data_IF_295990947435
#
_entry.id   IF_295990947435
#
_cell.length_a   1.000
_cell.length_b   1.000
_cell.length_c   1.000
_cell.angle_alpha   90.00
_cell.angle_beta   90.00
_cell.angle_gamma   90.00
#
_symmetry.space_group_name_H-M   'P 1'
#
loop_
_entity.id
_entity.type
_entity.pdbx_description
1 polymer ?
#
# COMPACT_ATOMS: atom_id res chain seq x y z
N UNK A 1 5.02 -15.27 -23.23
CA UNK A 1 5.38 -14.43 -22.50
C UNK A 1 4.34 -13.66 -21.74
N UNK A 2 4.24 -12.89 -20.58
CA UNK A 2 3.26 -12.66 -19.49
C UNK A 2 3.98 -11.53 -19.11
N UNK A 3 3.30 -9.96 -19.01
CA UNK A 3 3.75 -8.71 -17.96
C UNK A 3 3.40 -8.48 -17.22
N UNK A 4 3.43 -8.30 -15.96
CA UNK A 4 2.60 -8.20 -14.49
C UNK A 4 2.59 -6.74 -14.10
N UNK A 5 2.17 -5.98 -14.21
CA UNK A 5 2.13 -4.37 -12.97
C UNK A 5 1.28 -4.60 -12.17
N UNK A 6 1.43 -3.69 -11.14
CA UNK A 6 0.64 -2.88 -10.18
C UNK A 6 -0.06 -2.22 -10.50
N UNK A 7 -0.56 -1.31 -11.63
CA UNK A 7 -0.94 -0.49 -12.30
C UNK A 7 -1.36 -0.23 -13.99
N UNK A 8 -1.75 0.45 -14.37
CA UNK A 8 -2.48 0.25 -16.16
C UNK A 8 -1.16 1.22 -16.59
N UNK A 9 -0.60 1.89 -15.67
CA UNK A 9 0.32 3.44 -16.09
C UNK A 9 1.18 3.10 -17.31
N UNK A 10 1.85 1.81 -17.32
CA UNK A 10 2.43 1.77 -18.63
C UNK A 10 2.42 0.96 -19.59
N UNK A 11 0.80 0.00 -19.14
CA UNK A 11 1.11 -1.19 -19.91
C UNK A 11 0.54 -1.17 -21.44
N UNK A 12 0.57 0.44 -22.31
CA UNK A 12 0.03 0.79 -23.41
C UNK A 12 1.76 1.18 -23.83
N UNK A 13 2.40 1.86 -23.00
CA UNK A 13 3.61 1.98 -23.40
C UNK A 13 4.84 0.79 -23.67
N UNK A 14 4.78 0.12 -22.96
CA UNK A 14 5.51 -1.60 -22.95
C UNK A 14 4.64 -2.06 -24.30
N UNK A 15 3.68 -1.77 -25.23
CA UNK A 15 3.52 -2.09 -26.35
C UNK A 15 4.04 -1.58 -27.08
N UNK A 16 3.63 -0.03 -27.13
CA UNK A 16 4.68 1.51 -27.96
C UNK A 16 6.24 0.84 -28.03
N UNK A 17 6.64 -0.13 -27.17
CA UNK A 17 8.15 -0.44 -26.67
C UNK A 17 8.18 -1.21 -27.63
N UNK A 18 7.37 -2.13 -28.36
CA UNK A 18 7.43 -3.30 -28.87
C UNK A 18 7.63 -4.71 -28.39
N UNK A 19 7.33 -4.68 -26.64
CA UNK A 19 7.70 -5.52 -26.18
C UNK A 19 6.37 -6.69 -26.29
N UNK A 20 6.90 -8.12 -26.30
CA UNK A 20 6.50 -8.87 -26.76
C UNK A 20 5.48 -9.53 -25.88
N UNK A 21 3.93 -10.41 -26.04
CA UNK A 21 3.36 -11.07 -24.99
C UNK A 21 2.22 -10.07 -24.68
N UNK A 22 1.58 -10.60 -23.26
CA UNK A 22 0.56 -10.37 -22.93
C UNK A 22 0.60 -9.47 -21.81
N UNK A 23 0.20 -8.16 -21.52
CA UNK A 23 0.28 -7.45 -20.30
C UNK A 23 -0.95 -7.23 -19.66
N UNK A 24 -0.83 -7.56 -18.09
CA UNK A 24 -1.89 -7.44 -17.17
C UNK A 24 -1.58 -6.77 -16.09
N UNK A 25 -2.74 -5.87 -15.55
CA UNK A 25 -2.78 -5.42 -14.16
C UNK A 25 -3.25 -6.32 -12.98
N UNK A 26 -2.20 -6.49 -12.09
CA UNK A 26 -2.64 -7.44 -11.14
C UNK A 26 -2.12 -6.22 -9.40
N UNK A 27 -3.49 -5.43 -9.34
CA UNK A 27 -3.22 -4.28 -8.24
C UNK A 27 -4.58 -4.42 -7.35
N UNK A 28 -4.40 -5.10 -6.32
CA UNK A 28 -4.95 -5.07 -5.38
C UNK A 28 -4.56 -4.10 -3.93
N UNK A 29 -5.10 -3.53 -3.35
CA UNK A 29 -4.44 -2.59 -2.20
C UNK A 29 -4.14 -3.04 -1.62
N UNK A 30 -2.84 -4.54 -1.03
CA UNK A 30 -2.93 -5.09 0.27
C UNK A 30 -2.31 -4.53 1.65
N UNK A 31 -1.68 -3.16 1.25
CA UNK A 31 -1.16 -2.01 2.01
C UNK A 31 -2.28 -1.66 3.11
N UNK A 32 -3.30 -1.75 2.33
CA UNK A 32 -4.59 -1.19 3.02
C UNK A 32 -5.57 -1.97 3.41
N UNK A 33 -6.10 -1.69 4.79
CA UNK A 33 -6.96 -2.58 5.28
C UNK A 33 -6.80 -4.39 5.97
N UNK A 34 -7.74 -5.52 6.07
CA UNK A 34 -7.51 -6.53 6.33
C UNK A 34 -6.93 -7.29 5.33
N UNK A 35 -5.84 -8.23 5.06
CA UNK A 35 -5.14 -8.84 4.90
C UNK A 35 -5.12 -10.14 5.83
N UNK A 36 -6.04 -10.71 6.34
CA UNK A 36 -5.83 -12.05 7.75
C UNK A 36 -5.12 -13.07 7.34
N UNK A 37 -4.43 -13.74 7.71
CA UNK A 37 -3.93 -15.42 7.82
C UNK A 37 -5.14 -15.82 7.45
N UNK A 38 -4.87 -17.22 6.91
CA UNK A 38 -6.12 -18.33 6.78
C UNK A 38 -7.26 -17.92 5.90
N UNK A 39 -7.32 -16.83 4.95
CA UNK A 39 -8.21 -16.72 3.90
C UNK A 39 -7.60 -16.39 2.25
N UNK A 40 -7.88 -17.01 1.50
CA UNK A 40 -7.37 -17.22 0.27
C UNK A 40 -8.43 -17.05 -0.81
N UNK A 41 -7.89 -17.32 -2.14
CA UNK A 41 -9.39 -17.77 -3.49
C UNK A 41 -10.65 -16.21 -2.69
N UNK A 42 -11.91 -16.89 -3.25
CA UNK A 42 -12.85 -16.49 -3.12
C UNK A 42 -13.10 -15.49 -1.78
N UNK A 43 -13.12 -16.51 -0.65
CA UNK A 43 -13.12 -16.07 0.45
C UNK A 43 -12.49 -14.41 0.85
N UNK A 44 -11.36 -14.46 0.40
CA UNK A 44 -10.06 -13.19 0.53
C UNK A 44 -10.36 -12.39 -0.41
N UNK A 45 -10.57 -12.46 -1.84
CA UNK A 45 -11.71 -11.50 -2.56
C UNK A 45 -12.57 -10.90 -2.35
N UNK A 46 -13.56 -11.76 -1.70
CA UNK A 46 -15.18 -11.04 -1.12
C UNK A 46 -14.59 -10.28 -0.29
N UNK A 47 -13.66 -10.19 0.81
CA UNK A 47 -13.08 -9.62 2.05
C UNK A 47 -12.38 -8.63 1.45
N UNK A 48 -11.58 -8.17 0.26
CA UNK A 48 -10.75 -7.35 -0.09
C UNK A 48 -11.79 -6.38 -1.56
N UNK A 49 -12.78 -6.95 -1.79
CA UNK A 49 -13.97 -6.09 -2.49
C UNK A 49 -14.95 -5.24 -1.47
N UNK A 50 -14.82 -6.17 -0.45
CA UNK A 50 -16.28 -5.18 0.83
C UNK A 50 -15.20 -4.28 1.11
N UNK A 51 -13.68 -4.22 1.57
CA UNK A 51 -13.44 -3.08 2.10
C UNK A 51 -13.01 -1.99 1.23
N UNK A 52 -12.65 -2.19 -0.19
CA UNK A 52 -12.25 -1.36 -1.25
C UNK A 52 -13.58 -0.67 -1.77
N UNK A 53 -14.42 -1.55 -1.38
CA UNK A 53 -15.66 -0.44 -1.75
C UNK A 53 -16.06 0.22 -0.62
N UNK A 54 -16.30 0.32 -0.04
CA UNK A 54 -16.45 0.64 1.27
C UNK A 54 -15.61 2.22 1.69
N UNK A 55 -14.22 1.99 1.57
CA UNK A 55 -13.23 2.64 2.07
C UNK A 55 -13.02 3.85 0.49
N UNK A 56 -13.51 3.70 -0.59
CA UNK A 56 -13.84 3.98 -1.73
C UNK A 56 -15.01 4.76 -2.43
N UNK A 57 -15.98 4.20 -1.62
CA UNK A 57 -17.44 4.45 -1.76
C UNK A 57 -18.09 4.09 -3.49
N UNK A 58 -17.32 2.62 -3.22
CA UNK A 58 -17.87 2.43 -4.77
C UNK A 58 -18.99 1.20 -5.12
N UNK A 59 -19.01 0.69 -6.02
CA UNK A 59 -20.25 -0.62 -5.22
C UNK A 59 -19.30 -1.59 -5.57
N UNK A 60 -20.14 -2.58 -4.51
CA UNK A 60 -18.95 -4.07 -4.31
C UNK A 60 -19.01 -5.10 -5.36
N UNK A 61 -19.54 -5.52 -5.95
CA UNK A 61 -19.97 -6.48 -7.06
C UNK A 61 -18.90 -5.59 -8.46
N UNK A 62 -19.10 -4.60 -8.54
CA UNK A 62 -18.05 -4.38 -9.15
C UNK A 62 -16.82 -4.30 -8.74
N UNK A 63 -16.26 -3.68 -7.59
CA UNK A 63 -14.90 -4.24 -6.69
C UNK A 63 -14.56 -5.82 -7.43
N UNK A 64 -15.61 -6.41 -6.65
CA UNK A 64 -15.66 -7.76 -7.03
C UNK A 64 -15.24 -8.36 -8.16
N UNK A 65 -16.31 -7.96 -9.10
CA UNK A 65 -15.60 -8.57 -11.13
C UNK A 65 -14.17 -7.75 -10.95
N UNK A 66 -13.71 -6.71 -10.73
CA UNK A 66 -12.73 -5.99 -11.45
C UNK A 66 -11.54 -7.49 -10.42
N UNK A 67 -11.10 -7.51 -8.92
CA UNK A 67 -10.47 -8.52 -8.41
C UNK A 67 -10.47 -9.86 -9.28
N UNK A 68 -11.57 -10.14 -9.48
CA UNK A 68 -11.73 -11.59 -10.19
C UNK A 68 -11.18 -11.67 -11.62
N UNK A 69 -11.69 -10.71 -12.24
CA UNK A 69 -10.87 -10.47 -13.68
C UNK A 69 -9.29 -10.46 -13.95
N UNK A 70 -8.83 -9.84 -12.66
CA UNK A 70 -7.24 -9.13 -12.01
C UNK A 70 -6.43 -10.85 -11.74
N UNK A 71 -7.44 -11.75 -10.70
CA UNK A 71 -7.15 -13.10 -10.85
C UNK A 71 -7.29 -14.06 -11.76
N UNK A 72 -7.91 -14.18 -12.59
CA UNK A 72 -7.81 -14.79 -13.81
C UNK A 72 -6.99 -14.50 -14.66
N UNK A 73 -6.84 -13.00 -14.95
CA UNK A 73 -5.33 -12.31 -15.54
C UNK A 73 -4.03 -12.71 -14.85
N UNK A 74 -3.66 -13.54 -14.01
CA UNK A 74 -2.71 -13.55 -13.23
C UNK A 74 -2.62 -15.56 -13.80
N UNK A 75 -3.47 -16.16 -14.02
CA UNK A 75 -3.96 -17.70 -14.50
C UNK A 75 -2.75 -17.87 -16.21
N UNK A 76 -3.14 -16.71 -16.63
CA UNK A 76 -2.83 -16.55 -17.87
C UNK A 76 -0.90 -16.46 -18.36
N UNK A 77 -0.54 -16.97 -16.62
CA UNK A 77 0.98 -17.76 -16.21
C UNK A 77 1.23 -18.52 -16.69
N UNK A 78 0.46 -19.28 -16.24
CA UNK A 78 0.77 -20.99 -16.83
C UNK A 78 1.21 -21.08 -18.32
N UNK A 79 1.90 -22.27 -18.64
CA UNK A 79 2.62 -22.15 -19.75
C UNK A 79 2.98 -21.26 -20.61
N UNK A 80 3.33 -19.91 -19.76
CA UNK A 80 4.21 -18.88 -20.37
C UNK A 80 5.72 -19.31 -20.68
N UNK A 81 6.50 -19.38 -21.38
CA UNK A 81 7.74 -19.10 -21.25
C UNK A 81 8.52 -18.42 -20.45
N UNK A 82 7.90 -16.99 -20.21
CA UNK A 82 8.95 -15.97 -19.45
C UNK A 82 7.59 -15.29 -18.55
N UNK A 83 7.30 -14.83 -17.23
CA UNK A 83 6.15 -14.24 -16.73
C UNK A 83 7.27 -13.02 -15.79
N UNK A 84 7.43 -11.77 -16.63
CA UNK A 84 8.06 -10.16 -16.36
C UNK A 84 7.16 -9.87 -15.58
N UNK A 85 7.64 -9.26 -14.31
CA UNK A 85 7.76 -8.59 -13.17
C UNK A 85 7.60 -6.95 -13.35
N UNK A 86 6.75 -6.10 -12.89
CA UNK A 86 7.62 -4.31 -13.75
C UNK A 86 6.83 -3.51 -12.01
N UNK A 87 7.86 -3.38 -11.06
CA UNK A 87 7.72 -2.96 -9.49
C UNK A 87 8.85 -1.79 -9.39
N UNK A 88 8.21 -1.54 -8.49
CA UNK A 88 8.98 -0.27 -7.64
C UNK A 88 9.02 -0.55 -6.51
N UNK A 89 10.14 0.89 -5.62
CA UNK A 89 10.25 0.65 -4.52
C UNK A 89 9.08 1.15 -2.97
N UNK A 90 8.07 1.17 -3.40
CA UNK A 90 7.48 1.65 -2.49
C UNK A 90 6.47 0.93 -1.62
N UNK A 91 5.63 1.33 -0.98
CA UNK A 91 4.79 0.26 -0.26
C UNK A 91 3.38 -0.92 -0.96
N UNK A 92 3.29 -0.27 -1.84
CA UNK A 92 2.07 -0.45 -2.83
C UNK A 92 2.34 -1.80 -3.52
N UNK A 93 3.82 -1.15 -4.19
CA UNK A 93 4.42 -2.06 -4.89
C UNK A 93 4.80 -3.38 -4.55
N UNK A 94 5.91 -2.97 -3.21
CA UNK A 94 6.54 -4.26 -2.35
C UNK A 94 5.41 -5.66 -2.14
N UNK A 95 3.93 -4.69 -1.48
CA UNK A 95 3.04 -5.73 -1.22
C UNK A 95 2.07 -6.70 -2.02
N UNK A 96 2.40 -5.97 -3.12
CA UNK A 96 1.68 -7.23 -4.58
C UNK A 96 3.00 -7.79 -4.78
N UNK A 97 4.12 -7.24 -4.75
CA UNK A 97 5.40 -8.47 -5.39
C UNK A 97 5.16 -9.08 -4.24
N UNK A 98 5.33 -9.72 -3.16
CA UNK A 98 5.41 -10.62 -2.27
C UNK A 98 4.23 -11.78 -2.30
N UNK A 99 3.34 -10.90 -2.68
CA UNK A 99 2.32 -11.89 -2.80
C UNK A 99 1.92 -12.20 -3.95
N UNK A 100 2.59 -11.67 -5.17
CA UNK A 100 2.49 -11.98 -6.53
C UNK A 100 3.70 -13.46 -6.90
N UNK A 101 4.82 -13.26 -6.09
CA UNK A 101 5.86 -14.11 -6.18
C UNK A 101 5.54 -15.34 -5.37
N UNK A 102 4.88 -15.32 -4.14
CA UNK A 102 4.00 -16.08 -3.84
C UNK A 102 3.44 -17.22 -4.13
N UNK A 103 2.23 -16.82 -5.21
CA UNK A 103 1.00 -17.12 -5.48
C UNK A 103 1.65 -17.50 -7.08
N UNK A 104 2.17 -16.76 -7.72
CA UNK A 104 2.71 -17.42 -8.94
C UNK A 104 3.47 -18.86 -9.20
N UNK A 105 4.69 -18.94 -7.72
CA UNK A 105 5.41 -20.29 -7.58
C UNK A 105 4.42 -21.13 -6.96
N UNK A 106 3.26 -20.93 -6.70
CA UNK A 106 2.23 -21.84 -6.74
C UNK A 106 1.30 -22.48 -7.82
N UNK A 107 0.78 -21.20 -8.79
CA UNK A 107 -0.15 -21.62 -9.81
C UNK A 107 0.53 -21.81 -10.90
N UNK A 108 1.63 -21.60 -11.45
CA UNK A 108 2.30 -21.62 -12.73
C UNK A 108 4.03 -22.25 -11.96
N UNK A 109 4.01 -23.09 -11.15
CA UNK A 109 5.25 -23.95 -10.51
C UNK A 109 6.41 -24.29 -11.82
N UNK A 110 7.79 -23.86 -11.95
CA UNK A 110 8.56 -23.87 -13.19
C UNK A 110 8.75 -22.91 -14.24
N UNK A 111 7.38 -21.88 -14.36
CA UNK A 111 7.64 -21.14 -15.06
C UNK A 111 8.61 -19.92 -15.02
N UNK A 112 9.63 -19.68 -15.87
CA UNK A 112 10.50 -18.04 -15.53
C UNK A 112 9.69 -17.15 -15.02
N UNK A 113 10.65 -16.65 -13.48
CA UNK A 113 9.77 -15.24 -13.34
C UNK A 113 10.75 -14.20 -13.82
N UNK A 114 11.08 -13.42 -14.24
CA UNK A 114 12.02 -11.88 -14.09
C UNK A 114 11.36 -10.78 -13.49
N UNK A 115 12.60 -9.86 -12.68
CA UNK A 115 12.00 -8.60 -11.96
C UNK A 115 12.61 -7.63 -12.99
N UNK A 116 11.53 -6.67 -12.88
CA UNK A 116 12.28 -5.36 -13.29
C UNK A 116 11.39 -4.37 -11.82
N UNK A 117 12.45 -4.06 -10.51
CA UNK A 117 12.02 -3.45 -9.90
C UNK A 117 13.58 -2.38 -9.47
N UNK A 118 12.86 -0.67 -9.63
CA UNK A 118 13.57 0.43 -9.47
C UNK A 118 13.18 1.20 -8.56
N UNK A 119 14.48 2.40 -7.85
CA UNK A 119 14.09 3.13 -6.92
C UNK A 119 13.92 4.64 -7.33
N UNK A 120 15.08 4.43 -8.64
CA UNK A 120 15.70 5.36 -9.90
C UNK A 120 15.85 5.31 -10.84
N UNK A 121 15.95 6.03 -12.21
CA UNK A 121 16.47 6.19 -13.36
C UNK A 121 17.13 7.32 -13.78
N UNK A 122 17.69 7.16 -14.40
CA UNK A 122 18.87 8.34 -14.75
C UNK A 122 17.68 9.61 -15.57
N UNK A 123 18.22 10.74 -15.32
CA UNK A 123 17.53 12.09 -15.64
C UNK A 123 16.32 12.42 -15.13
N UNK A 124 15.89 11.66 -13.70
CA UNK A 124 15.25 12.54 -13.17
C UNK A 124 16.31 12.86 -11.78
N UNK A 125 15.47 13.69 -11.46
CA UNK A 125 16.26 14.27 -10.05
C UNK A 125 15.37 13.74 -9.11
N UNK A 126 14.23 13.29 -9.12
CA UNK A 126 13.45 12.52 -8.03
C UNK A 126 12.22 10.99 -9.39
N UNK A 127 12.87 10.42 -9.01
CA UNK A 127 11.73 8.97 -9.45
C UNK A 127 10.79 9.03 -8.61
N UNK A 128 9.64 8.86 -9.31
CA UNK A 128 8.43 9.16 -8.57
C UNK A 128 7.95 7.48 -9.19
N UNK A 129 8.15 6.77 -10.37
CA UNK A 129 7.78 5.36 -10.85
C UNK A 129 7.98 4.92 -12.46
N UNK A 130 7.41 4.47 -12.54
CA UNK A 130 7.64 3.33 -14.17
C UNK A 130 6.89 4.49 -14.81
N UNK A 131 5.84 5.04 -14.42
CA UNK A 131 4.77 5.94 -14.73
C UNK A 131 5.24 7.22 -15.83
N UNK A 132 6.70 7.60 -14.96
CA UNK A 132 7.05 8.85 -15.41
C UNK A 132 8.05 8.45 -16.98
N UNK A 133 8.26 7.00 -17.37
CA UNK A 133 9.16 6.52 -18.21
C UNK A 133 8.31 6.98 -19.61
N UNK A 134 9.33 6.57 -20.63
CA UNK A 134 8.66 6.55 -22.23
C UNK A 134 9.10 5.14 -22.43
N UNK A 135 8.68 4.72 -23.77
CA UNK A 135 8.49 3.64 -24.41
C UNK A 135 10.27 3.35 -24.68
N UNK A 136 10.76 3.72 -24.90
CA UNK A 136 12.37 3.41 -25.05
C UNK A 136 12.96 3.28 -23.94
N UNK A 137 12.71 4.20 -22.91
CA UNK A 137 13.25 4.19 -21.45
C UNK A 137 12.66 2.22 -20.94
N UNK A 138 11.62 2.20 -21.15
CA UNK A 138 10.87 1.01 -20.54
C UNK A 138 11.34 -0.40 -21.59
N UNK A 139 11.96 -0.15 -22.90
CA UNK A 139 12.37 -1.42 -23.23
C UNK A 139 13.74 -1.16 -23.06
N UNK A 140 14.26 -0.27 -22.58
CA UNK A 140 15.92 -0.62 -22.01
C UNK A 140 15.96 -1.30 -20.76
N UNK A 141 14.76 -0.82 -19.75
CA UNK A 141 14.55 -1.44 -18.68
C UNK A 141 14.15 -3.07 -18.63
N UNK A 142 13.73 -3.55 -19.96
CA UNK A 142 13.39 -4.79 -19.94
C UNK A 142 14.54 -5.74 -20.34
N UNK A 143 15.71 -5.18 -21.11
CA UNK A 143 17.07 -5.68 -21.43
C UNK A 143 17.53 -6.00 -20.16
N UNK A 144 17.01 -5.37 -18.79
CA UNK A 144 17.82 -5.44 -17.57
C UNK A 144 17.14 -5.80 -16.73
N UNK A 145 16.20 -6.93 -16.90
CA UNK A 145 15.10 -7.47 -16.44
C UNK A 145 16.56 -9.00 -15.31
N UNK A 146 15.84 -8.95 -14.36
CA UNK A 146 16.63 -10.08 -13.50
C UNK A 146 16.03 -11.35 -13.16
N UNK A 147 16.27 -12.44 -13.21
CA UNK A 147 15.84 -13.82 -13.23
C UNK A 147 15.47 -13.97 -12.11
N UNK A 148 14.00 -14.16 -11.48
CA UNK A 148 13.44 -14.46 -9.89
C UNK A 148 14.40 -15.65 -9.62
N UNK A 149 15.28 -15.87 -8.34
CA UNK A 149 15.62 -17.20 -7.42
C UNK A 149 14.98 -17.33 -6.77
N UNK A 150 14.78 -19.09 -6.39
CA UNK A 150 14.16 -19.64 -5.50
C UNK A 150 14.25 -18.70 -4.11
N UNK A 151 15.82 -18.39 -3.63
CA UNK A 151 15.40 -17.52 -2.17
C UNK A 151 15.17 -16.38 -1.85
N UNK A 152 14.61 -15.60 -3.58
CA UNK A 152 13.87 -14.38 -3.21
C UNK A 152 11.95 -14.41 -3.24
N UNK A 153 12.07 -16.13 -3.99
CA UNK A 153 10.58 -16.39 -3.64
C UNK A 153 10.23 -17.19 -2.41
N UNK A 154 11.31 -17.69 -1.54
CA UNK A 154 11.12 -17.61 0.18
C UNK A 154 11.48 -16.47 1.23
N UNK A 155 12.09 -16.09 0.59
CA UNK A 155 11.95 -14.50 1.06
C UNK A 155 10.56 -13.58 1.42
N UNK A 156 10.01 -13.64 -0.12
CA UNK A 156 8.47 -13.02 -0.31
C UNK A 156 7.83 -13.94 0.52
N UNK A 157 7.94 -15.37 0.71
CA UNK A 157 6.48 -16.08 1.10
C UNK A 157 6.86 -16.22 2.58
N UNK A 158 7.87 -16.18 3.07
CA UNK A 158 8.73 -15.78 4.48
C UNK A 158 7.78 -13.92 4.78
N UNK A 159 7.90 -13.12 4.02
CA UNK A 159 7.37 -11.87 4.73
C UNK A 159 5.91 -11.56 4.21
N UNK A 160 5.57 -12.42 3.39
CA UNK A 160 3.86 -12.27 3.18
C UNK A 160 3.33 -12.79 4.68
N UNK A 161 3.82 -13.97 4.93
CA UNK A 161 3.15 -14.99 6.01
C UNK A 161 3.19 -13.51 7.26
N UNK A 162 4.41 -13.32 7.99
CA UNK A 162 4.39 -11.96 8.32
C UNK A 162 3.39 -10.71 8.49
N UNK A 163 3.40 -10.28 7.27
CA UNK A 163 2.72 -9.33 6.55
C UNK A 163 0.81 -9.86 6.96
N UNK A 164 0.64 -10.70 7.40
CA UNK A 164 -0.56 -11.68 6.92
C UNK A 164 -1.18 -11.90 8.77
N UNK A 165 0.31 -11.71 9.37
CA UNK A 165 0.29 -12.32 10.93
C UNK A 165 -0.54 -11.44 11.82
N UNK A 166 -0.99 -11.40 13.04
CA UNK A 166 -2.12 -10.62 13.94
C UNK A 166 -1.06 -10.00 14.44
N UNK A 167 0.06 -10.78 14.87
CA UNK A 167 0.99 -10.17 15.71
C UNK A 167 2.35 -9.18 14.79
N UNK A 168 2.99 -8.63 15.08
CA UNK A 168 3.86 -7.75 14.00
C UNK A 168 4.95 -8.17 14.25
N UNK A 169 5.51 -9.19 15.29
CA UNK A 169 6.94 -9.41 15.69
C UNK A 169 7.94 -10.36 14.98
N UNK A 170 7.03 -10.94 13.95
CA UNK A 170 7.98 -11.70 12.59
C UNK A 170 7.85 -10.43 11.71
N UNK A 171 7.26 -9.99 11.27
CA UNK A 171 7.70 -8.83 10.74
C UNK A 171 8.32 -7.84 11.15
N UNK A 172 8.62 -7.11 12.29
CA UNK A 172 10.04 -6.58 12.95
C UNK A 172 11.02 -7.11 12.74
N UNK A 173 11.26 -8.49 12.88
CA UNK A 173 12.82 -9.30 12.80
C UNK A 173 12.95 -9.68 11.47
N UNK A 174 12.15 -9.41 10.33
CA UNK A 174 12.38 -9.35 8.93
C UNK A 174 12.87 -8.08 8.94
N UNK A 175 11.84 -6.98 9.31
CA UNK A 175 12.93 -5.68 8.86
C UNK A 175 14.00 -5.56 9.92
N UNK A 176 14.42 -6.01 10.58
CA UNK A 176 15.69 -5.82 11.22
C UNK A 176 17.24 -6.18 10.68
N UNK A 177 16.77 -7.50 9.91
CA UNK A 177 17.22 -8.70 9.56
C UNK A 177 17.86 -8.03 7.92
N UNK A 178 16.97 -7.09 7.73
CA UNK A 178 17.15 -6.90 6.21
C UNK A 178 16.55 -7.62 5.10
N UNK A 179 16.55 -7.30 3.85
CA UNK A 179 16.09 -8.37 2.95
C UNK A 179 16.58 -8.08 1.81
N UNK A 180 18.16 -8.33 1.36
CA UNK A 180 19.29 -8.22 0.38
C UNK A 180 18.43 -8.44 -1.09
N UNK A 181 17.64 -9.88 -0.75
CA UNK A 181 17.58 -9.94 -2.36
C UNK A 181 16.22 -9.15 -3.05
N UNK A 182 15.12 -8.79 -1.97
CA UNK A 182 14.47 -7.43 -2.15
C UNK A 182 14.70 -6.93 -1.59
N UNK A 183 15.33 -5.38 -2.00
CA UNK A 183 15.88 -4.41 -1.39
C UNK A 183 15.43 -3.17 -0.58
N UNK A 184 14.28 -3.12 -1.48
CA UNK A 184 13.23 -2.21 -1.43
C UNK A 184 12.29 -2.95 0.26
N UNK A 185 12.28 -4.10 0.13
CA UNK A 185 11.14 -4.56 1.05
C UNK A 185 11.25 -4.35 2.15
N UNK A 186 12.26 -4.32 2.89
CA UNK A 186 11.97 -3.99 4.84
C UNK A 186 12.11 -2.84 4.78
N UNK A 187 12.28 -1.51 3.95
CA UNK A 187 11.83 -0.16 4.23
C UNK A 187 10.34 -0.05 3.62
N UNK A 188 9.92 -0.61 3.11
CA UNK A 188 8.36 -1.05 2.56
C UNK A 188 7.64 -1.50 3.67
N UNK A 189 8.19 -2.52 4.29
CA UNK A 189 7.37 -2.92 5.86
C UNK A 189 7.47 -2.36 6.80
N UNK A 190 8.35 -1.51 7.10
CA UNK A 190 8.69 -0.18 8.13
C UNK A 190 7.61 0.56 7.83
N UNK A 191 7.16 1.13 6.62
CA UNK A 191 6.05 2.37 6.05
C UNK A 191 4.69 1.88 6.62
N UNK A 192 4.95 0.66 6.14
CA UNK A 192 3.15 -0.40 6.38
C UNK A 192 3.35 -0.54 8.16
N UNK A 193 4.21 -0.59 8.95
CA UNK A 193 4.16 -0.90 10.21
C UNK A 193 3.55 0.84 10.64
N UNK A 194 4.00 1.94 10.61
CA UNK A 194 3.76 3.19 10.58
C UNK A 194 2.56 3.71 10.26
N UNK A 195 1.66 2.77 9.33
CA UNK A 195 0.18 2.71 9.62
C UNK A 195 -0.62 2.49 10.69
N UNK A 196 0.64 1.77 12.19
CA UNK A 196 -0.29 1.27 13.39
C UNK A 196 -0.67 2.60 13.94
N UNK A 197 -1.19 2.82 14.79
CA UNK A 197 -1.96 4.67 15.76
C UNK A 197 -0.83 4.20 16.43
N UNK A 198 0.37 5.40 16.23
CA UNK A 198 1.24 6.08 17.10
C UNK A 198 1.76 6.26 18.86
N UNK A 199 1.70 5.75 19.81
CA UNK A 199 1.99 6.40 21.12
C UNK A 199 1.87 7.71 21.38
N UNK A 200 2.42 8.61 20.65
CA UNK A 200 2.22 9.83 20.83
C UNK A 200 0.67 10.67 20.77
N UNK A 201 0.12 10.20 19.90
CA UNK A 201 -1.17 11.00 19.20
C UNK A 201 -2.05 9.78 18.79
N UNK A 202 -2.09 8.75 18.87
CA UNK A 202 -3.17 7.40 18.27
C UNK A 202 -3.32 8.11 16.79
N UNK A 203 -2.59 8.54 15.82
CA UNK A 203 -2.56 8.65 14.63
C UNK A 203 -1.82 7.48 13.63
N UNK A 204 -1.87 7.02 12.71
CA UNK A 204 -1.21 6.91 11.61
C UNK A 204 -0.15 8.17 11.32
N UNK A 205 1.18 7.33 10.56
CA UNK A 205 1.83 8.63 9.87
C UNK A 205 1.32 9.33 8.45
N UNK A 206 0.13 8.45 8.23
CA UNK A 206 -0.61 9.38 6.89
C UNK A 206 -1.66 9.96 7.96
N UNK A 207 -2.04 9.71 8.62
CA UNK A 207 -3.37 10.78 9.58
C UNK A 207 -2.57 11.73 9.84
N UNK A 208 -1.20 11.92 10.23
CA UNK A 208 -0.61 12.82 11.19
C UNK A 208 -0.08 13.56 9.80
N UNK A 209 0.16 13.32 8.92
CA UNK A 209 0.84 14.22 7.30
C UNK A 209 -0.47 14.93 6.67
N UNK A 210 -1.28 13.98 7.07
CA UNK A 210 -2.78 14.95 6.66
C UNK A 210 -2.82 16.36 7.63
N UNK A 211 -2.80 15.98 8.83
CA UNK A 211 -2.69 17.25 9.68
C UNK A 211 -2.31 18.14 9.49
N UNK A 212 -0.78 17.86 9.74
CA UNK A 212 0.33 18.62 9.07
C UNK A 212 0.05 19.73 7.86
N UNK A 213 -0.03 18.95 6.77
CA UNK A 213 -0.93 19.44 5.64
C UNK A 213 -1.93 20.78 6.18
N UNK A 214 -2.74 20.30 6.46
CA UNK A 214 -3.64 20.99 6.69
C UNK A 214 -3.33 22.52 7.75
N UNK A 215 -2.77 22.05 8.35
CA UNK A 215 -1.69 22.80 9.33
C UNK A 215 -0.84 24.24 8.63
N UNK A 216 -0.65 23.61 7.43
CA UNK A 216 0.72 24.23 6.90
C UNK A 216 -0.80 24.92 5.23
N UNK A 217 -1.84 25.32 5.70
CA UNK A 217 -2.81 25.70 5.07
C UNK A 217 -2.91 25.25 3.63
N UNK A 218 -2.92 24.07 3.55
CA UNK A 218 -3.44 22.69 2.79
C UNK A 218 -4.52 22.52 2.84
N UNK A 219 -5.54 23.17 2.19
CA UNK A 219 -7.41 23.04 2.64
C UNK A 219 -8.01 21.98 1.80
N UNK A 220 -7.71 22.07 0.65
CA UNK A 220 -8.92 20.82 -0.75
C UNK A 220 -7.85 19.62 -0.48
N UNK A 221 -8.65 18.70 -0.31
CA UNK A 221 -8.19 17.62 -0.65
C UNK A 221 -6.79 16.96 -1.84
N UNK A 222 -6.68 17.76 -3.11
CA UNK A 222 -5.88 17.42 -4.10
C UNK A 222 -4.49 18.55 -3.37
N UNK A 223 -4.57 19.22 -3.17
CA UNK A 223 -3.56 20.14 -2.20
C UNK A 223 -2.81 19.32 -0.88
N UNK A 224 -3.99 18.49 0.41
CA UNK A 224 -3.53 17.80 1.15
C UNK A 224 -2.92 16.72 0.30
N UNK A 225 -3.27 16.04 -0.54
CA UNK A 225 -2.73 14.81 -1.09
C UNK A 225 -1.43 15.41 -1.59
N UNK A 226 -1.10 16.24 -2.22
CA UNK A 226 0.26 16.39 -2.89
C UNK A 226 1.09 16.74 -1.83
N UNK A 227 0.71 17.75 -0.66
CA UNK A 227 1.67 17.58 0.67
C UNK A 227 1.84 16.08 1.05
N UNK A 228 1.13 15.48 1.36
CA UNK A 228 1.39 14.42 1.75
C UNK A 228 2.15 13.45 0.92
N UNK A 229 2.11 13.22 -0.30
CA UNK A 229 2.74 12.56 -1.20
C UNK A 229 4.24 13.04 -1.44
N UNK A 230 4.50 14.16 -1.17
CA UNK A 230 5.83 15.30 -1.20
C UNK A 230 6.61 14.90 0.16
N UNK A 231 6.25 14.46 1.33
CA UNK A 231 6.94 13.96 2.25
C UNK A 231 6.71 12.60 2.43
N UNK A 232 6.14 11.94 1.38
CA UNK A 232 6.70 10.29 1.50
C UNK A 232 8.40 10.40 0.96
N UNK A 233 9.05 8.80 0.84
CA UNK A 233 10.36 8.47 1.15
C UNK A 233 10.03 8.00 -0.53
N UNK A 234 8.76 7.13 -0.91
CA UNK A 234 8.59 6.45 -1.81
C UNK A 234 6.57 6.69 -1.78
N UNK A 235 6.27 7.04 -2.62
CA UNK A 235 5.23 7.81 -3.02
C UNK A 235 4.13 5.92 -3.10
N UNK A 236 3.20 5.70 -2.58
CA UNK A 236 2.44 4.91 -2.05
C UNK A 236 0.91 4.30 -2.31
N UNK A 237 0.23 5.59 -1.81
CA UNK A 237 -0.70 5.47 -1.33
C UNK A 237 -1.95 5.92 -2.51
N UNK A 238 -2.80 5.75 -3.21
CA UNK A 238 -3.91 6.25 -3.83
C UNK A 238 -4.77 7.41 -3.53
N UNK A 239 -4.76 8.18 -4.43
CA UNK A 239 -5.69 9.53 -3.48
C UNK A 239 -6.98 9.09 -3.29
N UNK A 240 -7.85 7.87 -3.83
CA UNK A 240 -8.94 7.95 -2.87
C UNK A 240 -9.89 7.40 -1.52
N UNK A 241 -7.94 6.58 -1.08
CA UNK A 241 -6.96 5.75 -0.24
C UNK A 241 -7.33 6.85 1.00
N UNK A 242 -6.78 7.71 0.52
CA UNK A 242 -6.19 9.33 1.31
C UNK A 242 -7.34 9.78 1.30
N UNK A 243 -8.04 10.14 0.35
CA UNK A 243 -9.55 11.11 1.02
C UNK A 243 -10.46 10.15 1.55
N UNK A 244 -10.25 8.97 1.38
CA UNK A 244 -11.16 8.13 2.98
C UNK A 244 -10.33 8.26 4.12
N UNK A 245 -9.07 8.90 4.48
CA UNK A 245 -8.19 8.87 5.33
C UNK A 245 -8.55 10.43 5.89
N UNK A 246 -8.69 11.37 5.09
CA UNK A 246 -9.34 12.89 5.61
C UNK A 246 -10.60 12.04 6.01
N UNK A 247 -11.67 12.05 4.86
CA UNK A 247 -13.24 11.69 5.87
C UNK A 247 -13.31 10.91 6.98
N UNK A 248 -12.40 10.25 7.60
CA UNK A 248 -12.06 9.49 8.70
C UNK A 248 -11.71 10.66 9.84
N UNK A 249 -11.09 11.17 9.68
CA UNK A 249 -10.89 12.43 10.38
C UNK A 249 -11.23 13.93 10.86
N UNK A 250 -12.62 13.46 9.45
CA UNK A 250 -13.38 14.87 9.59
C UNK A 250 -14.44 14.17 10.28
N UNK A 251 -14.56 13.13 10.87
CA UNK A 251 -15.94 12.46 11.26
C UNK A 251 -16.14 11.81 13.13
N UNK A 252 -16.68 11.41 13.25
CA UNK A 252 -16.64 10.39 14.84
C UNK A 252 -17.15 11.18 15.59
N UNK A 253 -17.31 10.81 17.39
CA UNK A 253 -16.75 11.48 18.20
C UNK A 253 -16.17 13.06 18.70
N UNK A 254 -15.04 12.99 18.20
CA UNK A 254 -13.80 14.08 18.39
C UNK A 254 -13.21 14.13 16.96
N UNK A 255 -13.68 15.37 16.01
CA UNK A 255 -13.18 15.34 14.56
C UNK A 255 -11.89 15.82 14.84
N UNK A 256 -10.66 15.48 14.21
CA UNK A 256 -9.56 16.08 13.62
C UNK A 256 -9.37 17.13 12.88
N UNK A 257 -10.87 17.60 11.82
CA UNK A 257 -10.52 18.07 10.77
C UNK A 257 -11.90 18.74 10.77
N UNK A 258 -12.52 19.80 10.14
CA UNK A 258 -13.59 20.58 10.00
C UNK A 258 -13.88 20.43 8.88
N UNK A 259 -14.73 19.80 7.87
CA UNK A 259 -15.11 19.62 6.77
C UNK A 259 -16.13 20.66 6.26
N UNK A 260 -15.91 21.61 5.23
CA UNK A 260 -17.09 22.23 4.28
C UNK A 260 -17.33 22.07 2.90
N UNK A 261 -18.55 21.38 2.85
CA UNK A 261 -18.64 21.44 1.31
C UNK A 261 -19.09 19.61 1.39
N UNK A 262 -19.41 19.32 0.27
CA UNK A 262 -19.83 17.88 0.06
C UNK A 262 -19.58 17.52 -1.31
N UNK A 263 -19.21 17.87 -2.46
CA UNK A 263 -19.16 18.05 -3.88
C UNK A 263 -17.13 17.35 -3.89
N UNK A 264 -17.31 15.88 -3.32
CA UNK A 264 -16.34 15.15 -3.41
C UNK A 264 -15.32 15.10 -5.12
N UNK A 265 -13.76 15.43 -4.99
CA UNK A 265 -13.18 15.98 -3.92
C UNK A 265 -13.25 17.19 -4.44
N UNK A 266 -13.70 18.45 -5.22
CA UNK A 266 -13.67 19.41 -5.72
C UNK A 266 -14.17 20.66 -4.99
N UNK A 267 -15.33 20.25 -4.25
CA UNK A 267 -16.23 21.45 -3.67
C UNK A 267 -16.21 21.11 -1.78
N UNK A 268 -14.72 20.33 -1.36
CA UNK A 268 -14.50 20.52 -0.61
C UNK A 268 -13.33 21.26 0.21
N UNK A 269 -13.26 21.55 1.48
CA UNK A 269 -12.49 22.26 2.37
C UNK A 269 -12.41 21.81 3.56
N UNK A 270 -10.70 21.97 4.19
CA UNK A 270 -10.52 21.23 5.45
C UNK A 270 -10.23 22.37 6.07
N UNK A 271 -10.23 22.08 7.46
CA UNK A 271 -9.67 22.93 8.66
C UNK A 271 -9.35 22.48 9.45
N UNK A 272 -7.99 22.77 10.64
CA UNK A 272 -7.99 22.03 12.15
C UNK A 272 -8.75 22.12 12.82
N UNK A 273 -9.42 21.16 13.65
CA UNK A 273 -10.05 21.46 15.09
C UNK A 273 -9.31 21.88 16.13
N UNK A 274 -10.02 22.21 17.23
CA UNK A 274 -9.02 21.92 18.39
C UNK A 274 -8.65 20.79 19.06
N UNK A 275 -9.32 19.41 18.53
CA UNK A 275 -9.13 18.25 18.66
C UNK A 275 -7.60 17.94 17.74
N UNK A 276 -7.74 18.59 16.39
CA UNK A 276 -6.41 18.40 15.25
C UNK A 276 -5.54 19.12 15.99
N UNK A 277 -5.24 20.46 16.50
CA UNK A 277 -4.30 21.02 17.28
C UNK A 277 -3.60 20.15 18.51
N UNK A 278 -4.38 19.92 18.97
CA UNK A 278 -4.00 19.10 20.47
C UNK A 278 -3.91 17.69 20.08
N UNK A 279 -3.70 16.80 19.15
CA UNK A 279 -3.31 15.81 18.57
C UNK A 279 -1.82 16.47 17.68
N UNK A 280 -1.42 17.07 17.22
CA UNK A 280 -0.04 17.54 16.78
C UNK A 280 0.43 17.82 17.81
N UNK A 281 0.25 18.37 18.82
CA UNK A 281 0.66 18.83 19.90
C UNK A 281 1.27 17.79 20.90
N UNK A 282 0.30 16.30 20.97
CA UNK A 282 0.79 15.50 21.39
C UNK A 282 -0.24 15.63 22.81
N UNK A 283 -1.10 16.36 22.88
CA UNK A 283 -1.75 16.57 24.17
C UNK A 283 -3.09 15.72 24.05
N UNK A 284 -3.28 15.17 22.96
CA UNK A 284 -4.67 14.28 22.72
C UNK A 284 -4.35 12.96 21.61
N UNK A 285 -5.06 11.93 22.20
CA UNK A 285 -4.95 10.33 21.70
C UNK A 285 -5.97 9.89 20.56
N UNK A 286 -6.02 10.05 18.95
CA UNK A 286 -6.83 9.90 18.53
C UNK A 286 -7.58 8.54 18.64
N UNK A 287 -6.80 7.57 18.95
CA UNK A 287 -7.36 6.41 18.57
C UNK A 287 -8.29 6.22 20.08
N UNK A 288 -8.10 6.71 20.97
CA UNK A 288 -8.42 6.65 22.06
C UNK A 288 -9.64 7.60 22.06
N UNK A 289 -10.11 8.53 21.46
CA UNK A 289 -10.96 9.38 21.67
C UNK A 289 -12.23 8.81 20.66
N UNK A 290 -11.88 8.32 18.92
CA UNK A 290 -12.67 7.51 18.21
C UNK A 290 -12.64 6.43 17.91
N UNK A 291 -12.27 5.96 19.46
CA UNK A 291 -12.70 4.02 19.11
C UNK A 291 -12.79 3.50 17.95
N UNK A 292 -12.00 3.29 16.90
CA UNK A 292 -12.64 3.04 15.65
C UNK A 292 -11.89 1.82 15.66
N UNK A 293 -12.72 0.30 14.93
CA UNK A 293 -12.18 -0.69 14.86
C UNK A 293 -11.06 -0.20 13.16
N UNK A 294 -9.89 -0.70 13.32
CA UNK A 294 -8.93 -0.76 12.25
C UNK A 294 -8.40 -2.42 12.35
N UNK A 295 -7.82 -1.92 10.62
CA UNK A 295 -6.98 -3.65 10.31
C UNK A 295 -5.68 -2.41 9.65
N UNK A 296 -4.40 -3.42 9.85
CA UNK A 296 -2.73 -2.99 9.37
C UNK A 296 -2.43 -4.00 9.00
N UNK A 297 -2.71 -4.24 7.86
CA UNK A 297 -2.67 -6.14 7.41
C UNK A 297 -3.11 -7.06 7.89
N UNK A 298 -2.15 -7.98 8.78
CA UNK A 298 -3.25 -8.91 9.26
C UNK A 298 -3.57 -8.57 10.41
N UNK A 299 -2.67 -7.50 10.90
CA UNK A 299 -2.99 -6.54 12.41
C UNK A 299 -4.28 -6.21 12.64
N UNK A 300 -5.56 -6.78 13.97
CA UNK A 300 -6.78 -6.08 13.79
C UNK A 300 -6.36 -5.81 15.32
N UNK A 301 -7.32 -4.32 14.87
CA UNK A 301 -7.24 -3.28 16.23
C UNK A 301 -8.45 -3.11 16.51
N UNK A 302 -8.69 -3.52 17.76
CA UNK A 302 -10.73 -3.68 18.16
C UNK A 302 -10.50 -1.83 18.77
N UNK A 303 -12.06 -1.70 18.81
CA UNK A 303 -12.47 -0.86 19.67
C UNK A 303 -12.42 -1.14 20.97
N UNK A 304 -11.64 -0.22 22.24
CA UNK A 304 -11.68 -0.88 23.78
C UNK A 304 -10.91 -1.92 24.00
N UNK A 305 -10.13 -2.42 23.03
CA UNK A 305 -9.03 -3.58 23.91
C UNK A 305 -7.69 -2.82 23.92
N UNK A 306 -6.79 -3.89 24.22
CA UNK A 306 -5.05 -3.46 24.08
C UNK A 306 -4.75 -3.45 22.33
N UNK A 307 -4.01 -2.58 21.93
CA UNK A 307 -3.91 -2.89 20.56
C UNK A 307 -1.79 -2.38 20.22
N UNK A 308 -1.60 -3.32 19.11
CA UNK A 308 -0.17 -2.64 18.51
C UNK A 308 0.02 -0.78 18.41
N UNK A 309 0.60 -0.45 18.92
CA UNK A 309 0.97 0.93 18.58
C UNK A 309 2.38 1.27 18.19
N UNK A 310 2.66 2.01 17.34
CA UNK A 310 3.97 2.44 16.84
C UNK A 310 4.41 3.26 18.03
N UNK A 311 5.86 2.52 18.47
CA UNK A 311 6.77 3.61 19.64
C UNK A 311 7.56 4.23 18.88
N UNK A 312 7.61 5.69 18.70
CA UNK A 312 8.93 6.56 17.58
C UNK A 312 10.38 6.37 17.37
N UNK A 313 10.18 6.23 19.32
CA UNK A 313 11.68 6.28 19.87
C UNK A 313 12.45 4.96 19.31
N UNK A 314 11.54 3.44 19.37
CA UNK A 314 12.21 2.60 19.32
C UNK A 314 12.07 2.09 17.77
N UNK A 315 11.31 2.65 16.99
CA UNK A 315 10.97 2.29 15.52
C UNK A 315 10.48 1.21 15.49
N UNK A 316 8.99 1.02 16.15
CA UNK A 316 9.19 -0.43 16.19
C UNK A 316 7.54 -0.52 17.12
N UNK A 317 6.33 -1.37 16.50
CA UNK A 317 5.26 -1.78 17.55
C UNK A 317 5.87 -2.11 18.94
N UNK A 318 4.49 -1.69 19.72
CA UNK A 318 4.54 -2.35 20.86
C UNK A 318 2.95 -2.17 21.44
N UNK A 319 2.84 -3.86 22.36
CA UNK A 319 1.11 -3.56 22.49
C UNK A 319 0.83 -2.41 23.72
N UNK A 320 0.13 -1.93 23.67
CA UNK A 320 -0.65 -1.37 24.52
C UNK A 320 -1.73 -1.28 24.83
N UNK A 321 -2.14 -1.30 26.37
CA UNK A 321 -3.03 -1.18 27.11
C UNK A 321 -4.08 -0.23 26.40
N UNK A 322 -5.27 -0.40 26.84
CA UNK A 322 -6.25 0.45 25.90
C UNK A 322 -6.34 1.79 27.11
#
# INVERSE_FOLDING_TARGET
>A
MLHIRCGDDILSRLDDAGLPGAKRRWAYPLCEGPVPEGLDGAAFRSLRAGFVAARCRLDTQTVLDDLTRQDKGLEQAIGQDEVVLWFEHDLFDQTVLIHLLDRLDRIAPGVPLSLICIDRHEGFERFVGLGDLDAGQLGALFGMRRPVQAWMVETARAALRAFRAPDPSSLVTIIRAGTPELPFLAAALKRHLQQLPWLRDGLSLTERRILEAVAADATTPSAIFRHVQNAEQARWQGDWFQFASMRDLASGPAPALHQTGDDWPKGVEFSSTGTGRALLAGQADWFRLNQRERWVGGIHLPAGAPVWRYAEEEGEPVLSVA
#
